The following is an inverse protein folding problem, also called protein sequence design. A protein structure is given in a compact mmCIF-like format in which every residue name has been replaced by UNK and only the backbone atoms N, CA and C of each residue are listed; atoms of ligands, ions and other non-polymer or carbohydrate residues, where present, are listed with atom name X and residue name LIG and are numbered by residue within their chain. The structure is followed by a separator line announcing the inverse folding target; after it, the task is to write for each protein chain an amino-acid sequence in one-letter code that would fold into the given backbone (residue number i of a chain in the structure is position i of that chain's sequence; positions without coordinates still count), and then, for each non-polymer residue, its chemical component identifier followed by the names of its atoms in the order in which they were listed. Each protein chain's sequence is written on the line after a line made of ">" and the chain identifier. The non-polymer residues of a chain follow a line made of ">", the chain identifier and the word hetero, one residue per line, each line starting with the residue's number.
data_IF_922333015127
#
_entry.id   IF_922333015127
#
_cell.length_a   1.000
_cell.length_b   1.000
_cell.length_c   1.000
_cell.angle_alpha   90.00
_cell.angle_beta   90.00
_cell.angle_gamma   90.00
#
_symmetry.space_group_name_H-M   'P 1'
#
loop_
_entity.id
_entity.type
_entity.pdbx_description
1 polymer ?
#
# COMPACT_ATOMS: atom_id res chain seq x y z
N UNK A 1 -16.22 -0.13 -43.12
CA UNK A 1 -16.39 1.31 -42.99
C UNK A 1 -15.84 2.29 -43.78
N UNK A 2 -16.35 2.73 -44.57
CA UNK A 2 -15.64 3.67 -45.98
C UNK A 2 -15.11 5.46 -45.20
N UNK A 3 -14.07 5.29 -45.55
CA UNK A 3 -13.31 7.27 -45.26
C UNK A 3 -13.92 7.62 -46.16
N UNK A 4 -14.46 9.29 -45.15
CA UNK A 4 -14.44 9.99 -46.25
C UNK A 4 -13.39 10.91 -46.71
N UNK A 5 -13.77 11.58 -47.86
CA UNK A 5 -12.60 12.20 -48.69
C UNK A 5 -12.25 13.44 -48.19
N UNK A 6 -10.89 14.02 -48.03
CA UNK A 6 -10.40 15.27 -48.05
C UNK A 6 -11.88 16.38 -48.23
N UNK A 7 -12.26 16.42 -49.31
CA UNK A 7 -13.24 17.06 -50.03
C UNK A 7 -14.82 17.19 -48.98
N UNK A 8 -15.01 16.23 -48.76
CA UNK A 8 -16.59 15.73 -48.13
C UNK A 8 -16.39 16.29 -46.56
N UNK A 9 -15.08 16.28 -46.19
CA UNK A 9 -14.54 17.07 -44.70
C UNK A 9 -14.66 18.30 -44.64
N UNK A 10 -14.06 19.16 -45.94
CA UNK A 10 -14.45 20.55 -46.14
C UNK A 10 -15.42 20.68 -46.46
N UNK A 11 -16.80 19.78 -47.11
CA UNK A 11 -17.58 20.37 -47.37
C UNK A 11 -18.83 20.59 -46.37
N UNK A 12 -18.58 19.41 -45.05
CA UNK A 12 -19.25 19.30 -44.19
C UNK A 12 -18.50 20.10 -42.98
N UNK A 13 -17.43 20.86 -42.71
CA UNK A 13 -17.23 21.93 -41.67
C UNK A 13 -17.44 23.39 -42.57
N UNK A 14 -17.72 23.79 -43.44
CA UNK A 14 -18.22 25.36 -44.07
C UNK A 14 -19.82 24.90 -43.81
N UNK A 15 -20.72 23.70 -43.62
CA UNK A 15 -21.84 23.95 -43.07
C UNK A 15 -22.39 24.05 -41.41
N UNK A 16 -21.16 24.14 -40.51
CA UNK A 16 -21.96 24.47 -39.28
C UNK A 16 -21.80 25.65 -39.33
N UNK A 17 -22.57 25.85 -38.49
CA UNK A 17 -23.68 27.72 -37.62
C UNK A 17 -22.36 27.79 -37.43
N UNK A 18 -21.68 29.18 -37.51
CA UNK A 18 -20.61 29.73 -37.33
C UNK A 18 -21.61 30.91 -36.07
N UNK A 19 -21.83 30.76 -34.49
CA UNK A 19 -22.79 31.59 -33.19
C UNK A 19 -21.87 33.13 -33.36
N UNK A 20 -21.83 33.80 -33.80
CA UNK A 20 -21.28 35.05 -33.46
C UNK A 20 -22.77 35.70 -32.59
N UNK A 21 -21.97 36.16 -31.14
CA UNK A 21 -23.00 36.74 -30.38
C UNK A 21 -23.79 38.42 -31.46
N UNK A 22 -25.38 38.38 -31.14
CA UNK A 22 -25.53 39.62 -31.65
C UNK A 22 -24.91 40.55 -31.13
N UNK A 23 -25.21 42.11 -31.60
CA UNK A 23 -25.14 42.95 -31.01
C UNK A 23 -26.05 43.30 -29.48
N UNK A 24 -27.08 42.82 -29.88
CA UNK A 24 -27.93 42.79 -28.61
C UNK A 24 -27.48 41.95 -27.56
N UNK A 25 -27.42 40.98 -27.60
CA UNK A 25 -26.67 39.95 -26.61
C UNK A 25 -25.34 40.41 -25.97
N UNK A 26 -24.48 41.15 -26.66
CA UNK A 26 -23.28 41.55 -25.77
C UNK A 26 -23.77 42.66 -24.95
N UNK A 27 -24.68 43.90 -25.62
CA UNK A 27 -24.52 44.92 -24.45
C UNK A 27 -26.03 44.93 -23.24
N UNK A 28 -26.50 43.12 -23.28
CA UNK A 28 -27.15 42.52 -22.30
C UNK A 28 -26.40 41.89 -21.18
N UNK A 29 -25.23 41.35 -21.78
CA UNK A 29 -24.07 41.12 -20.54
C UNK A 29 -23.38 42.11 -19.98
N UNK A 30 -23.08 43.07 -20.78
CA UNK A 30 -22.08 44.64 -20.28
C UNK A 30 -22.93 45.30 -19.68
N UNK A 31 -24.25 45.44 -19.64
CA UNK A 31 -24.99 45.92 -18.59
C UNK A 31 -25.42 44.60 -17.34
N UNK A 32 -25.86 43.63 -17.89
CA UNK A 32 -25.38 42.65 -16.62
C UNK A 32 -24.54 42.51 -16.00
N UNK A 33 -22.83 43.10 -16.21
CA UNK A 33 -21.89 42.81 -15.43
C UNK A 33 -21.82 44.62 -14.81
N UNK A 34 -22.50 45.52 -15.18
CA UNK A 34 -22.26 47.02 -14.77
C UNK A 34 -23.23 46.93 -13.41
N UNK A 35 -24.21 46.16 -13.57
CA UNK A 35 -25.45 45.72 -12.42
C UNK A 35 -24.92 44.97 -11.06
N UNK A 36 -23.77 44.46 -11.64
CA UNK A 36 -22.93 43.45 -10.65
C UNK A 36 -22.15 43.95 -9.76
N UNK A 37 -21.03 44.96 -10.28
CA UNK A 37 -20.19 45.78 -9.85
C UNK A 37 -20.36 46.97 -8.51
N UNK A 38 -21.75 47.27 -8.64
CA UNK A 38 -21.95 48.60 -8.04
C UNK A 38 -22.74 48.17 -6.54
N UNK A 39 -22.77 46.69 -5.98
CA UNK A 39 -22.97 46.23 -4.78
C UNK A 39 -22.07 45.14 -3.76
N UNK A 40 -20.97 45.38 -4.00
CA UNK A 40 -20.12 45.21 -2.82
C UNK A 40 -19.08 46.40 -1.94
N UNK A 41 -20.04 46.65 -1.04
CA UNK A 41 -19.74 47.70 0.32
C UNK A 41 -19.25 46.26 0.86
N UNK A 42 -18.27 45.82 1.40
CA UNK A 42 -17.88 44.48 2.17
C UNK A 42 -18.05 45.16 3.64
N UNK A 43 -19.46 44.84 4.21
CA UNK A 43 -19.03 44.89 5.73
C UNK A 43 -18.40 43.47 6.79
N UNK A 44 -17.29 43.15 7.02
CA UNK A 44 -16.97 42.10 7.76
C UNK A 44 -17.64 42.14 8.75
N UNK A 45 -18.63 40.97 8.66
CA UNK A 45 -18.80 40.33 9.87
C UNK A 45 -18.11 38.95 10.50
N UNK A 46 -17.33 38.98 11.70
CA UNK A 46 -16.59 38.13 12.63
C UNK A 46 -16.96 36.77 12.40
N UNK A 47 -18.34 35.95 12.02
CA UNK A 47 -18.17 34.77 12.45
C UNK A 47 -18.35 33.95 11.69
N UNK A 48 -17.97 34.28 9.94
CA UNK A 48 -17.11 33.33 9.37
C UNK A 48 -15.73 32.99 9.40
N UNK A 49 -14.82 33.79 9.98
CA UNK A 49 -14.08 33.49 10.46
C UNK A 49 -13.23 32.41 11.36
N UNK A 50 -14.42 32.78 12.64
CA UNK A 50 -14.52 31.40 13.81
C UNK A 50 -14.78 29.62 12.76
N UNK A 51 -15.66 29.90 11.83
CA UNK A 51 -15.89 28.87 12.24
C UNK A 51 -15.14 28.04 10.51
N UNK A 52 -14.45 29.31 9.83
CA UNK A 52 -13.13 28.39 9.13
C UNK A 52 -11.58 28.41 9.89
N UNK A 53 -11.86 28.78 10.98
CA UNK A 53 -11.01 28.35 11.86
C UNK A 53 -11.17 27.07 12.58
N UNK A 54 -12.33 27.15 13.17
CA UNK A 54 -12.96 25.52 13.75
C UNK A 54 -12.31 24.57 12.82
N UNK A 55 -12.68 24.78 11.53
CA UNK A 55 -12.48 23.65 10.71
C UNK A 55 -10.64 23.62 10.45
N UNK A 56 -10.08 24.53 10.84
CA UNK A 56 -8.68 24.37 10.32
C UNK A 56 -7.87 23.50 11.88
N UNK A 57 -8.86 24.29 12.95
CA UNK A 57 -8.81 23.19 14.45
C UNK A 57 -8.98 21.92 14.11
N UNK A 58 -10.08 21.64 13.40
CA UNK A 58 -10.66 20.05 13.48
C UNK A 58 -9.33 19.58 12.51
N UNK A 59 -9.02 19.75 11.65
CA UNK A 59 -8.03 19.11 10.77
C UNK A 59 -6.74 18.89 11.05
N UNK A 60 -6.09 20.00 12.26
CA UNK A 60 -5.28 19.75 13.24
C UNK A 60 -5.00 18.60 13.97
N UNK A 61 -6.16 18.70 15.07
CA UNK A 61 -6.64 18.33 15.47
C UNK A 61 -6.45 16.17 15.29
N UNK A 62 -7.28 16.33 13.83
CA UNK A 62 -7.51 15.14 13.55
C UNK A 62 -6.11 14.34 12.76
N UNK A 63 -5.12 15.32 12.58
CA UNK A 63 -3.46 14.94 11.96
C UNK A 63 -2.83 14.73 13.05
N UNK A 64 -3.16 15.11 14.54
CA UNK A 64 -2.21 15.26 15.81
C UNK A 64 -2.82 13.29 15.93
N UNK A 65 -4.24 13.24 15.80
CA UNK A 65 -4.49 11.79 16.31
C UNK A 65 -3.72 10.82 15.69
N UNK A 66 -4.30 11.11 13.98
CA UNK A 66 -3.03 10.11 12.76
C UNK A 66 -1.80 9.68 13.44
N UNK A 67 -0.95 10.64 14.29
CA UNK A 67 0.19 10.78 14.66
C UNK A 67 0.13 10.12 15.97
N UNK A 68 -0.52 10.39 17.01
CA UNK A 68 -0.68 9.62 18.29
C UNK A 68 -1.09 8.45 17.89
N UNK A 69 -0.53 7.50 17.22
CA UNK A 69 -0.07 5.93 17.53
C UNK A 69 -0.41 5.71 18.85
N UNK A 70 -1.73 5.78 19.15
CA UNK A 70 -2.10 4.97 21.21
C UNK A 70 -1.77 3.82 21.23
N UNK A 71 -0.34 3.20 20.49
CA UNK A 71 0.35 1.92 21.21
C UNK A 71 0.49 2.30 22.70
N UNK A 72 0.07 1.01 24.02
CA UNK A 72 0.36 1.45 25.12
C UNK A 72 2.08 1.12 24.92
N UNK A 73 2.95 1.33 25.34
CA UNK A 73 4.10 1.60 25.42
C UNK A 73 3.99 -0.08 25.81
N UNK A 74 5.00 -0.89 24.70
CA UNK A 74 4.68 -2.11 24.68
C UNK A 74 5.83 -2.37 26.06
N UNK A 75 5.59 -2.87 26.94
CA UNK A 75 6.71 -3.79 27.46
C UNK A 75 7.91 -4.06 26.94
N UNK A 76 9.13 -3.63 26.80
CA UNK A 76 10.13 -3.92 25.85
C UNK A 76 10.76 -5.22 26.12
N UNK A 77 9.96 -6.07 25.17
CA UNK A 77 10.27 -7.57 25.31
C UNK A 77 11.02 -8.37 23.87
N UNK A 78 12.22 -7.69 24.48
CA UNK A 78 13.23 -8.06 23.20
C UNK A 78 13.09 -9.26 22.65
N UNK A 79 12.44 -9.27 21.74
CA UNK A 79 12.47 -10.71 20.49
C UNK A 79 13.79 -11.17 20.28
N UNK A 80 13.79 -12.57 20.04
CA UNK A 80 14.86 -12.59 19.17
C UNK A 80 14.60 -14.28 17.82
N UNK A 81 14.47 -14.06 16.74
CA UNK A 81 14.58 -15.15 15.75
C UNK A 81 15.46 -16.23 15.72
N UNK A 82 15.27 -17.64 15.47
CA UNK A 82 16.35 -18.25 14.54
C UNK A 82 15.29 -19.31 13.91
N UNK A 83 16.15 -19.71 12.86
CA UNK A 83 15.63 -20.30 11.84
C UNK A 83 16.99 -20.99 10.79
N UNK A 84 16.68 -22.50 10.79
CA UNK A 84 17.38 -23.39 10.18
C UNK A 84 17.49 -23.45 8.59
N UNK A 85 18.06 -22.92 7.46
CA UNK A 85 17.31 -22.87 6.16
C UNK A 85 18.25 -24.14 5.86
N UNK A 86 18.46 -25.10 5.08
CA UNK A 86 18.64 -26.22 4.78
C UNK A 86 19.96 -26.13 3.72
N UNK A 87 20.65 -27.11 3.08
CA UNK A 87 21.79 -26.89 1.87
C UNK A 87 22.66 -25.34 2.31
N UNK A 88 22.86 -25.07 0.96
CA UNK A 88 24.59 -24.13 0.98
C UNK A 88 23.88 -22.44 1.41
N UNK A 89 22.97 -22.33 1.92
CA UNK A 89 22.40 -21.25 2.62
C UNK A 89 23.00 -20.60 3.22
N UNK A 90 23.27 -19.17 3.17
CA UNK A 90 24.01 -18.43 3.88
C UNK A 90 22.82 -17.24 4.66
N UNK A 91 22.65 -17.03 6.26
CA UNK A 91 22.11 -16.54 6.29
C UNK A 91 22.66 -14.78 6.96
N UNK A 92 22.28 -13.73 6.90
CA UNK A 92 22.53 -12.56 6.71
C UNK A 92 21.72 -11.91 7.76
N UNK A 93 22.02 -11.31 8.84
CA UNK A 93 21.89 -10.57 9.83
C UNK A 93 21.25 -9.22 9.54
N UNK A 94 19.84 -8.52 9.33
CA UNK A 94 19.63 -7.16 8.85
C UNK A 94 19.54 -6.45 10.42
N UNK A 95 19.07 -7.15 11.27
CA UNK A 95 18.85 -6.76 12.15
C UNK A 95 18.23 -8.17 13.36
N UNK A 96 17.71 -7.34 14.77
CA UNK A 96 17.09 -8.12 15.59
C UNK A 96 16.28 -9.38 15.40
N UNK A 97 15.26 -8.90 14.34
CA UNK A 97 14.21 -8.87 13.53
C UNK A 97 14.08 -9.39 12.34
N UNK A 98 15.17 -9.31 11.57
CA UNK A 98 14.88 -9.23 10.34
C UNK A 98 16.33 -10.18 9.38
N UNK A 99 16.16 -11.15 8.56
CA UNK A 99 17.03 -11.73 8.07
C UNK A 99 17.25 -12.50 6.51
N UNK A 100 17.95 -12.29 5.94
CA UNK A 100 17.70 -12.15 4.39
C UNK A 100 18.83 -13.95 4.18
N UNK A 101 18.10 -14.50 3.35
CA UNK A 101 18.64 -15.85 3.15
C UNK A 101 19.50 -15.98 1.83
N UNK A 102 20.53 -15.92 1.56
CA UNK A 102 20.89 -16.47 0.23
C UNK A 102 21.78 -17.34 -0.07
N UNK A 103 21.75 -17.53 -1.39
CA UNK A 103 22.30 -19.07 -2.03
C UNK A 103 23.87 -19.08 -1.81
N UNK A 104 24.79 -19.93 -2.40
CA UNK A 104 26.32 -19.80 -2.75
C UNK A 104 25.97 -18.57 -3.68
N UNK A 105 25.60 -18.22 -4.84
CA UNK A 105 26.03 -17.21 -5.89
C UNK A 105 25.81 -16.46 -5.47
N UNK A 106 24.65 -15.66 -3.76
CA UNK A 106 24.53 -14.63 -3.63
C UNK A 106 23.76 -14.06 -4.00
N UNK A 107 22.72 -14.73 -4.82
CA UNK A 107 21.50 -14.09 -4.69
C UNK A 107 20.84 -14.69 -3.54
N UNK A 108 19.37 -13.74 -3.21
CA UNK A 108 18.06 -13.76 -2.05
C UNK A 108 17.65 -14.56 -2.66
N UNK A 109 17.26 -16.32 -1.68
CA UNK A 109 16.39 -17.11 -1.45
C UNK A 109 15.18 -16.34 -0.85
N UNK A 110 15.40 -16.19 0.14
CA UNK A 110 14.19 -15.77 1.42
C UNK A 110 14.52 -14.97 2.17
N UNK A 111 13.79 -14.78 3.41
CA UNK A 111 14.14 -14.01 4.65
C UNK A 111 13.09 -14.22 5.60
N UNK A 112 13.24 -13.37 6.72
CA UNK A 112 12.43 -13.29 7.62
C UNK A 112 12.41 -12.41 8.33
N UNK A 113 11.56 -11.24 8.32
CA UNK A 113 10.83 -10.22 8.75
C UNK A 113 9.71 -10.08 9.81
N UNK A 114 9.89 -9.40 10.91
CA UNK A 114 8.92 -8.99 11.76
C UNK A 114 8.18 -7.96 11.72
N UNK A 115 6.29 -7.75 11.48
CA UNK A 115 5.48 -6.74 11.33
C UNK A 115 4.54 -7.08 11.53
N UNK A 116 3.63 -5.76 12.06
CA UNK A 116 2.25 -5.59 12.69
C UNK A 116 1.15 -6.62 11.61
N UNK A 117 0.16 -6.58 12.39
CA UNK A 117 -1.24 -7.44 11.92
C UNK A 117 -1.28 -6.88 10.55
N UNK A 118 -1.09 -5.30 10.64
CA UNK A 118 -1.70 -4.17 9.98
C UNK A 118 -0.69 -4.72 8.28
N UNK A 119 0.61 -4.64 8.38
CA UNK A 119 1.51 -4.90 7.51
C UNK A 119 1.18 -6.34 7.08
N UNK A 120 0.75 -7.30 7.58
CA UNK A 120 0.49 -8.72 7.19
C UNK A 120 -0.34 -8.57 6.41
N UNK A 121 -1.78 -8.18 6.89
CA UNK A 121 -3.13 -8.13 5.97
C UNK A 121 -2.39 -7.40 4.54
N UNK A 122 -1.80 -6.07 4.47
CA UNK A 122 -1.79 -5.18 3.29
C UNK A 122 -0.75 -6.34 2.58
N UNK A 123 0.51 -7.23 3.43
CA UNK A 123 1.24 -7.68 2.27
C UNK A 123 0.31 -9.17 1.65
N UNK A 124 -0.72 -9.39 2.40
CA UNK A 124 -1.34 -10.79 1.88
C UNK A 124 -2.10 -10.19 0.46
N UNK A 125 -2.78 -8.75 0.77
CA UNK A 125 -3.53 -8.27 -0.10
C UNK A 125 -2.85 -8.08 -1.34
N UNK A 126 -1.84 -7.77 -1.38
CA UNK A 126 -0.80 -6.77 -2.78
C UNK A 126 -0.67 -8.72 -3.38
N UNK A 127 -0.78 -9.64 -2.75
CA UNK A 127 -0.11 -11.02 -3.85
C UNK A 127 -1.32 -11.17 -4.65
N UNK A 128 -0.60 -12.10 -5.58
CA UNK A 128 -1.79 -12.93 -6.63
C UNK A 128 -1.93 -14.07 -5.88
N UNK A 129 -2.67 -14.27 -4.51
CA UNK A 129 -2.70 -15.38 -4.23
C UNK A 129 -3.24 -17.05 -4.60
N UNK A 130 -2.56 -17.89 -4.81
CA UNK A 130 -2.77 -19.21 -5.14
C UNK A 130 -3.75 -19.89 -4.02
N UNK A 131 -3.08 -19.54 -2.94
CA UNK A 131 -3.30 -20.45 -1.76
C UNK A 131 -3.35 -19.68 -0.70
N UNK A 132 -4.39 -19.73 0.64
CA UNK A 132 -3.85 -18.87 1.44
C UNK A 132 -4.90 -19.83 2.60
N UNK A 133 -3.76 -20.41 3.36
CA UNK A 133 -4.48 -21.40 4.80
C UNK A 133 -3.87 -21.58 6.14
N UNK A 134 -4.63 -21.46 7.08
CA UNK A 134 -4.30 -21.43 8.58
C UNK A 134 -3.25 -22.70 8.47
N UNK A 135 -1.95 -22.70 8.75
CA UNK A 135 -1.35 -23.46 9.28
C UNK A 135 -1.12 -24.32 10.60
N UNK A 136 -1.89 -25.44 10.58
CA UNK A 136 -2.05 -25.99 11.65
C UNK A 136 -0.59 -27.41 12.16
N UNK A 137 -0.33 -28.16 13.39
CA UNK A 137 1.08 -28.78 13.83
C UNK A 137 2.59 -28.02 13.80
N UNK A 138 2.55 -26.41 13.23
CA UNK A 138 3.61 -25.69 13.54
C UNK A 138 3.90 -24.81 14.88
N UNK A 139 4.97 -24.69 15.42
CA UNK A 139 5.11 -24.06 16.54
C UNK A 139 4.32 -23.24 17.13
N UNK A 140 4.24 -22.29 16.32
CA UNK A 140 3.00 -21.08 16.37
C UNK A 140 2.05 -21.11 15.64
N UNK A 141 1.08 -20.29 15.16
CA UNK A 141 -0.42 -20.56 14.55
C UNK A 141 0.07 -19.17 13.66
N UNK A 142 -0.04 -19.48 12.24
CA UNK A 142 0.12 -18.68 11.68
C UNK A 142 -0.72 -19.21 9.89
N UNK A 143 -0.67 -18.26 9.37
CA UNK A 143 -1.00 -18.36 7.92
C UNK A 143 -0.04 -18.47 6.85
N UNK A 144 -0.51 -19.79 5.86
CA UNK A 144 0.47 -19.91 4.81
C UNK A 144 -0.12 -19.18 3.59
N UNK A 145 0.31 -18.57 2.67
CA UNK A 145 -0.15 -17.90 1.31
C UNK A 145 0.95 -18.45 0.30
N UNK A 146 0.92 -19.04 -0.97
CA UNK A 146 1.39 -18.77 -2.23
C UNK A 146 1.32 -17.81 -3.39
N UNK A 147 1.89 -17.43 -3.57
CA UNK A 147 2.11 -15.64 -3.82
C UNK A 147 2.72 -16.38 -5.84
N UNK A 148 1.93 -16.11 -6.48
CA UNK A 148 2.55 -16.17 -8.06
C UNK A 148 3.18 -15.27 -8.54
N UNK A 149 4.14 -14.94 -9.21
CA UNK A 149 5.16 -13.66 -10.29
C UNK A 149 5.44 -14.20 -10.99
N UNK A 150 5.11 -13.42 -12.24
CA UNK A 150 4.76 -13.21 -13.54
C UNK A 150 6.28 -12.74 -13.93
N UNK A 151 7.62 -13.19 -13.04
CA UNK A 151 9.02 -12.56 -12.86
C UNK A 151 10.34 -13.34 -13.68
N UNK A 152 10.87 -12.52 -14.64
CA UNK A 152 12.22 -13.26 -14.88
C UNK A 152 13.09 -14.54 -14.25
N UNK A 153 12.68 -14.08 -12.72
CA UNK A 153 14.05 -14.72 -11.43
C UNK A 153 13.35 -15.73 -10.97
N UNK A 154 11.58 -15.58 -10.41
CA UNK A 154 11.08 -16.18 -9.60
C UNK A 154 9.90 -16.40 -9.72
N UNK A 155 9.38 -17.16 -10.01
CA UNK A 155 8.23 -18.11 -9.99
C UNK A 155 6.69 -17.66 -9.43
N UNK A 156 7.04 -18.16 -8.18
CA UNK A 156 6.47 -18.24 -6.89
C UNK A 156 6.83 -17.78 -5.34
N UNK A 157 6.54 -17.17 -4.70
CA UNK A 157 6.99 -16.98 -3.23
C UNK A 157 6.14 -18.02 -2.29
N UNK A 158 6.54 -18.67 -1.65
CA UNK A 158 6.17 -19.48 -0.36
C UNK A 158 6.21 -18.24 0.80
N UNK A 159 4.98 -17.75 1.19
CA UNK A 159 4.75 -16.79 2.85
C UNK A 159 4.36 -17.58 3.91
N UNK A 160 4.91 -17.61 5.02
CA UNK A 160 4.36 -17.91 6.61
C UNK A 160 4.41 -16.77 7.29
N UNK A 161 3.30 -16.68 7.77
CA UNK A 161 3.03 -15.32 9.17
C UNK A 161 2.50 -15.79 10.29
N UNK A 162 3.64 -16.31 11.04
CA UNK A 162 3.66 -17.11 12.01
C UNK A 162 3.29 -15.80 13.61
N UNK A 163 2.19 -15.89 13.98
CA UNK A 163 1.74 -14.71 15.00
C UNK A 163 3.07 -15.19 16.92
N UNK A 164 3.47 -13.75 16.79
CA UNK A 164 4.72 -14.26 18.25
C UNK A 164 3.41 -14.29 19.16
N UNK A 165 4.06 -15.42 20.16
CA UNK A 165 3.25 -15.89 21.29
C UNK A 165 3.85 -14.81 22.50
N UNK A 166 4.56 -13.81 21.96
CA UNK A 166 4.96 -12.64 23.44
C UNK A 166 4.46 -11.49 23.02
N UNK A 167 4.29 -11.23 21.71
CA UNK A 167 3.57 -9.99 21.20
C UNK A 167 2.78 -9.87 20.49
N UNK A 168 2.21 -8.92 20.22
CA UNK A 168 1.30 -8.36 19.19
C UNK A 168 1.58 -8.71 17.46
N UNK A 169 2.93 -8.67 17.19
CA UNK A 169 3.82 -8.73 16.09
C UNK A 169 3.73 -10.16 15.67
N UNK A 170 3.55 -10.63 14.48
CA UNK A 170 3.94 -11.04 13.24
C UNK A 170 5.12 -11.75 13.09
N UNK A 171 5.57 -12.62 12.49
CA UNK A 171 6.93 -13.06 11.79
C UNK A 171 6.66 -13.73 10.22
N UNK A 172 7.49 -12.80 9.35
CA UNK A 172 6.73 -13.31 7.95
C UNK A 172 8.29 -13.99 7.28
N UNK A 173 8.11 -15.37 7.52
CA UNK A 173 9.15 -15.82 6.75
C UNK A 173 8.87 -16.38 5.39
N UNK A 174 9.78 -15.80 4.33
CA UNK A 174 9.42 -16.45 3.06
C UNK A 174 10.41 -16.64 2.14
N UNK A 175 10.50 -17.85 0.98
CA UNK A 175 10.91 -18.44 0.27
C UNK A 175 10.80 -18.01 -1.17
N UNK A 176 11.58 -18.06 -2.10
CA UNK A 176 11.60 -17.89 -3.73
C UNK A 176 11.32 -19.09 -4.05
N UNK A 177 10.91 -19.21 -4.85
CA UNK A 177 11.33 -20.54 -6.03
C UNK A 177 12.15 -19.93 -6.90
N UNK A 178 12.60 -20.89 -8.09
CA UNK A 178 13.29 -22.37 -7.95
C UNK A 178 14.49 -22.61 -6.48
N UNK A 179 14.56 -21.87 -5.54
CA UNK A 179 15.53 -21.93 -4.29
C UNK A 179 15.19 -22.50 -3.73
N UNK A 180 13.52 -22.68 -3.05
CA UNK A 180 12.87 -23.56 -2.14
C UNK A 180 11.67 -24.13 -3.16
N UNK A 181 11.38 -25.53 -3.05
CA UNK A 181 10.09 -25.87 -3.22
C UNK A 181 9.48 -25.54 -1.87
N UNK A 182 8.42 -26.65 -2.15
CA UNK A 182 7.51 -26.33 -1.29
C UNK A 182 7.72 -27.30 0.14
N UNK A 183 8.10 -28.83 -0.59
CA UNK A 183 8.53 -29.21 1.21
C UNK A 183 9.64 -28.58 1.58
N UNK A 184 10.69 -28.08 0.78
CA UNK A 184 12.23 -27.46 1.69
C UNK A 184 11.29 -26.25 2.12
N UNK A 185 10.82 -25.48 1.92
CA UNK A 185 10.12 -24.49 2.33
C UNK A 185 9.12 -24.65 3.78
N UNK A 186 8.32 -25.95 3.46
CA UNK A 186 7.54 -26.18 5.13
C UNK A 186 8.52 -26.93 6.12
N UNK A 187 9.92 -27.38 5.66
CA UNK A 187 10.89 -28.12 6.56
C UNK A 187 11.38 -27.12 7.20
N UNK A 188 11.94 -25.99 6.70
CA UNK A 188 12.44 -24.70 7.16
C UNK A 188 11.74 -23.57 7.96
N UNK A 189 10.71 -23.97 7.18
CA UNK A 189 9.69 -23.01 8.25
C UNK A 189 9.27 -23.76 9.59
N UNK A 190 9.21 -25.00 9.90
CA UNK A 190 9.15 -25.50 11.12
C UNK A 190 10.20 -25.01 12.24
N UNK A 191 11.61 -24.85 11.39
CA UNK A 191 13.19 -24.74 12.73
C UNK A 191 12.36 -23.35 12.95
N UNK A 192 11.36 -22.72 12.76
CA UNK A 192 11.47 -21.30 13.07
C UNK A 192 11.25 -21.43 14.51
N UNK A 193 11.97 -20.32 14.85
CA UNK A 193 11.85 -20.06 16.36
C UNK A 193 11.36 -18.73 17.41
N UNK A 194 10.74 -18.73 18.11
CA UNK A 194 10.50 -16.81 18.36
C UNK A 194 11.31 -17.23 19.73
N UNK A 195 12.34 -16.33 20.69
CA UNK A 195 13.03 -16.12 21.81
C UNK A 195 12.40 -15.27 22.73
N UNK A 196 12.19 -14.70 23.39
CA UNK A 196 12.25 -13.68 23.99
C UNK A 196 13.15 -13.58 25.38
N UNK A 197 13.65 -12.53 25.23
CA UNK A 197 15.10 -12.08 26.14
C UNK A 197 13.91 -11.31 27.37
N UNK A 198 14.16 -11.57 28.64
CA UNK A 198 13.73 -10.53 29.45
C UNK A 198 14.70 -10.44 30.38
#
# INVERSE_FOLDING_TARGET
>A
MKQLTDEQVEKNLRSLPVHSLTHEQKENIIFAIRQHSEKRKLRFKPAVSFLLLLLLFASIVSYAFQQYDGKPAEQAVSETVTISPAGDITIKNRGAFSKDFYNKEGKKTGGVQRMTEADMYESINQQNIHTNIDIQGYRYPGKMTVDHQKKMEYIQIIHYYFKSPYTNHYYHVYFYTPFFDEAQADAVARTFIINSQN
#
